data_IF_796630334904
#
_entry.id   IF_796630334904
#
_cell.length_a   1.000
_cell.length_b   1.000
_cell.length_c   1.000
_cell.angle_alpha   90.00
_cell.angle_beta   90.00
_cell.angle_gamma   90.00
#
_symmetry.space_group_name_H-M   'P 1'
#
loop_
_entity.id
_entity.type
_entity.pdbx_description
1 polymer ?
#
# COMPACT_ATOMS: atom_id res chain seq x y z
N UNK A 1 -17.28 4.43 -52.95
CA UNK A 1 -17.61 3.32 -52.02
C UNK A 1 -16.69 3.16 -50.52
N UNK A 2 -17.41 3.86 -49.80
CA UNK A 2 -17.30 3.97 -48.57
C UNK A 2 -17.27 3.29 -47.28
N UNK A 3 -16.54 2.01 -47.54
CA UNK A 3 -17.02 0.67 -46.35
C UNK A 3 -17.35 1.50 -45.48
N UNK A 4 -18.49 0.70 -45.01
CA UNK A 4 -19.09 0.95 -43.73
C UNK A 4 -18.15 0.24 -42.55
N UNK A 5 -17.28 0.80 -41.80
CA UNK A 5 -16.69 0.29 -41.01
C UNK A 5 -17.48 0.60 -39.38
N UNK A 6 -17.50 -0.45 -38.72
CA UNK A 6 -18.14 -0.86 -37.06
C UNK A 6 -17.92 0.45 -36.50
N UNK A 7 -19.44 0.72 -36.14
CA UNK A 7 -19.00 2.19 -34.69
C UNK A 7 -18.09 1.74 -34.40
N UNK A 8 -17.39 0.75 -33.64
CA UNK A 8 -16.26 0.52 -32.69
C UNK A 8 -15.09 1.26 -33.18
N UNK A 9 -14.52 0.67 -34.84
CA UNK A 9 -13.04 1.34 -35.02
C UNK A 9 -13.25 2.76 -35.65
N UNK A 10 -14.59 3.40 -35.55
CA UNK A 10 -14.26 4.78 -35.74
C UNK A 10 -14.46 5.23 -34.13
N UNK A 11 -14.79 5.06 -33.28
CA UNK A 11 -14.47 4.99 -32.16
C UNK A 11 -12.74 5.18 -31.98
N UNK A 12 -12.64 4.52 -31.92
CA UNK A 12 -10.94 3.51 -32.10
C UNK A 12 -10.17 5.41 -32.64
N UNK A 13 -10.01 5.43 -33.82
CA UNK A 13 -9.99 6.63 -34.83
C UNK A 13 -9.73 8.02 -33.35
N UNK A 14 -10.65 8.20 -32.90
CA UNK A 14 -10.79 9.41 -32.49
C UNK A 14 -10.06 9.55 -30.74
N UNK A 15 -9.89 8.41 -30.20
CA UNK A 15 -9.22 8.76 -28.82
C UNK A 15 -8.02 8.40 -28.74
N UNK A 16 -7.54 8.87 -27.94
CA UNK A 16 -5.87 8.82 -28.12
C UNK A 16 -5.18 7.56 -27.20
N UNK A 17 -4.31 6.64 -28.12
CA UNK A 17 -3.77 6.21 -27.27
C UNK A 17 -3.42 5.61 -26.12
N UNK A 18 -3.17 6.57 -25.19
CA UNK A 18 -3.33 6.58 -23.84
C UNK A 18 -4.47 6.59 -23.21
N UNK A 19 -5.73 6.78 -23.61
CA UNK A 19 -6.49 6.90 -23.05
C UNK A 19 -7.74 5.29 -23.38
N UNK A 20 -7.03 4.55 -24.66
CA UNK A 20 -7.55 3.20 -25.10
C UNK A 20 -7.00 2.14 -24.34
N UNK A 21 -5.75 2.16 -23.43
CA UNK A 21 -5.04 1.76 -22.81
C UNK A 21 -5.93 1.94 -21.13
N UNK A 22 -6.19 2.86 -20.97
CA UNK A 22 -7.14 2.91 -19.94
C UNK A 22 -8.03 2.29 -19.35
N UNK A 23 -8.90 2.03 -20.58
CA UNK A 23 -10.09 0.94 -20.78
C UNK A 23 -9.62 -0.28 -20.05
N UNK A 24 -8.64 -1.06 -20.29
CA UNK A 24 -8.01 -2.12 -19.67
C UNK A 24 -8.25 -2.29 -18.13
N UNK A 25 -7.46 -1.32 -17.67
CA UNK A 25 -7.27 -1.00 -16.37
C UNK A 25 -7.98 -0.45 -15.49
N UNK A 26 -9.19 0.66 -16.07
CA UNK A 26 -10.88 0.37 -15.35
C UNK A 26 -11.44 -0.87 -15.07
N UNK A 27 -11.39 -1.81 -16.29
CA UNK A 27 -11.78 -3.25 -16.14
C UNK A 27 -11.21 -3.94 -14.93
N UNK A 28 -9.78 -3.86 -14.83
CA UNK A 28 -8.95 -4.77 -14.44
C UNK A 28 -9.31 -4.00 -13.17
N UNK A 29 -9.85 -2.69 -12.64
CA UNK A 29 -9.98 -2.03 -11.64
C UNK A 29 -11.27 -2.67 -10.76
N UNK A 30 -12.42 -2.45 -11.78
CA UNK A 30 -13.68 -2.87 -11.24
C UNK A 30 -13.68 -4.72 -11.01
N UNK A 31 -12.76 -5.28 -11.44
CA UNK A 31 -12.48 -6.25 -10.64
C UNK A 31 -11.96 -6.77 -10.15
N UNK A 32 -11.02 -5.99 -9.34
CA UNK A 32 -10.11 -6.02 -7.98
C UNK A 32 -10.77 -5.37 -7.24
N UNK A 33 -12.30 -4.21 -7.24
CA UNK A 33 -13.48 -3.91 -6.53
C UNK A 33 -14.28 -4.34 -6.18
N UNK A 34 -14.73 -5.48 -7.27
CA UNK A 34 -15.49 -6.78 -7.23
C UNK A 34 -14.98 -7.90 -6.09
N UNK A 35 -13.55 -7.79 -6.09
CA UNK A 35 -13.04 -9.19 -5.41
C UNK A 35 -12.80 -8.46 -3.86
N UNK A 36 -12.92 -7.07 -3.86
CA UNK A 36 -12.71 -6.78 -2.16
C UNK A 36 -13.65 -6.90 -1.56
N UNK A 37 -14.70 -6.27 -2.65
CA UNK A 37 -16.07 -5.99 -1.64
C UNK A 37 -16.43 -7.45 -1.81
N UNK A 38 -16.72 -8.64 -2.24
CA UNK A 38 -17.12 -10.19 -1.96
C UNK A 38 -15.66 -10.88 -0.59
N UNK A 39 -14.77 -10.19 -0.92
CA UNK A 39 -13.68 -10.71 0.42
C UNK A 39 -14.32 -10.09 1.72
N UNK A 40 -15.00 -8.70 2.01
CA UNK A 40 -15.48 -8.22 2.77
C UNK A 40 -16.86 -9.07 2.58
N UNK A 41 -17.66 -9.14 1.73
CA UNK A 41 -19.04 -10.12 2.33
C UNK A 41 -18.91 -11.24 3.02
N UNK A 42 -17.63 -12.02 2.67
CA UNK A 42 -17.45 -13.12 3.01
C UNK A 42 -16.80 -13.21 4.59
N UNK A 43 -16.43 -12.09 4.73
CA UNK A 43 -15.84 -11.91 6.09
C UNK A 43 -17.06 -11.74 7.06
N UNK A 44 -18.17 -10.70 6.52
CA UNK A 44 -18.75 -10.48 7.35
C UNK A 44 -19.87 -11.61 7.95
N UNK A 45 -19.92 -12.31 6.57
CA UNK A 45 -20.92 -13.60 6.54
C UNK A 45 -20.43 -14.32 7.39
N UNK A 46 -18.75 -14.74 7.58
CA UNK A 46 -18.14 -15.99 8.27
C UNK A 46 -17.98 -15.60 9.65
N UNK A 47 -17.44 -13.98 9.91
CA UNK A 47 -17.22 -13.47 11.70
C UNK A 47 -17.94 -12.42 11.67
N UNK A 48 -19.72 -12.38 11.53
CA UNK A 48 -20.45 -11.14 11.64
C UNK A 48 -19.61 -10.20 12.83
N UNK A 49 -19.35 -10.35 14.19
CA UNK A 49 -19.15 -9.48 15.19
C UNK A 49 -17.03 -8.93 14.67
N UNK A 50 -16.76 -9.51 14.02
CA UNK A 50 -15.29 -8.97 13.84
C UNK A 50 -15.44 -8.04 12.51
N UNK A 51 -16.46 -8.49 11.41
CA UNK A 51 -17.02 -7.43 10.03
C UNK A 51 -17.88 -6.79 10.42
N UNK A 52 -18.06 -6.18 11.53
CA UNK A 52 -19.14 -5.08 12.27
C UNK A 52 -18.30 -4.37 12.82
N UNK A 53 -17.51 -5.17 13.48
CA UNK A 53 -16.45 -4.10 13.82
C UNK A 53 -15.30 -3.18 13.00
N UNK A 54 -15.03 -3.90 11.95
CA UNK A 54 -14.41 -3.51 10.95
C UNK A 54 -14.56 -2.95 10.30
N UNK A 55 -15.76 -2.45 9.95
CA UNK A 55 -17.04 -1.63 9.16
C UNK A 55 -17.00 -0.31 9.79
N UNK A 56 -16.76 -0.66 10.93
CA UNK A 56 -17.17 0.74 11.82
C UNK A 56 -16.11 1.60 12.03
N UNK A 57 -15.13 0.97 12.12
CA UNK A 57 -13.43 1.36 12.13
C UNK A 57 -12.93 1.69 10.69
N UNK A 58 -13.11 1.17 9.57
CA UNK A 58 -13.02 1.47 8.06
C UNK A 58 -14.09 3.24 8.01
N UNK A 59 -15.33 3.11 8.51
CA UNK A 59 -16.32 4.18 8.41
C UNK A 59 -15.36 5.46 9.20
N UNK A 60 -15.36 5.37 10.76
CA UNK A 60 -14.56 6.23 11.16
C UNK A 60 -13.26 6.87 10.34
N UNK A 61 -12.32 6.12 9.88
CA UNK A 61 -11.30 6.16 9.11
C UNK A 61 -11.37 6.82 7.93
N UNK A 62 -12.25 6.63 7.10
CA UNK A 62 -12.61 7.24 5.84
C UNK A 62 -13.32 8.73 6.25
N UNK A 63 -14.37 8.96 7.44
CA UNK A 63 -15.29 9.87 7.68
C UNK A 63 -13.67 11.03 8.37
N UNK A 64 -12.57 10.73 8.97
CA UNK A 64 -11.75 11.66 9.48
C UNK A 64 -11.05 13.00 8.51
N UNK A 65 -11.06 13.92 8.70
CA UNK A 65 -10.82 14.79 7.53
C UNK A 65 -9.01 14.57 7.28
N UNK A 66 -7.93 14.43 7.44
CA UNK A 66 -6.86 13.64 7.53
C UNK A 66 -6.91 12.49 6.58
N UNK A 67 -7.61 11.75 5.96
CA UNK A 67 -7.85 10.54 4.90
C UNK A 67 -8.11 11.54 3.79
N UNK A 68 -9.25 12.64 3.71
CA UNK A 68 -9.31 13.14 2.42
C UNK A 68 -8.18 14.43 2.31
N UNK A 69 -7.41 14.96 3.37
CA UNK A 69 -6.34 15.78 2.98
C UNK A 69 -5.01 14.73 2.21
N UNK A 70 -4.92 13.37 2.70
CA UNK A 70 -4.01 12.60 2.15
C UNK A 70 -4.38 11.95 1.15
N UNK A 71 -5.20 11.54 0.83
CA UNK A 71 -5.98 11.60 -1.08
C UNK A 71 -5.52 12.89 -1.41
N UNK A 72 -5.95 14.32 -1.21
CA UNK A 72 -5.60 15.26 -2.26
C UNK A 72 -4.21 15.71 -2.16
N UNK A 73 -3.64 15.36 -0.95
CA UNK A 73 -2.32 15.50 -1.01
C UNK A 73 -1.73 14.61 -2.70
N UNK A 74 -1.66 13.60 -1.89
CA UNK A 74 -1.36 12.06 -3.11
C UNK A 74 -1.52 12.42 -4.28
N UNK A 75 -2.83 12.87 -4.64
CA UNK A 75 -3.41 13.28 -6.22
C UNK A 75 -2.65 14.42 -6.43
N UNK A 76 -2.33 15.45 -6.06
CA UNK A 76 -1.12 16.84 -6.11
C UNK A 76 -0.06 16.34 -6.53
N UNK A 77 0.17 15.44 -5.71
CA UNK A 77 1.90 15.64 -5.69
C UNK A 77 2.46 14.60 -7.01
N UNK A 78 1.38 13.00 -7.06
CA UNK A 78 1.56 12.44 -8.32
C UNK A 78 1.56 13.48 -9.22
N UNK A 79 0.29 13.98 -9.97
CA UNK A 79 0.20 14.93 -10.85
C UNK A 79 1.41 15.97 -10.99
N UNK A 80 1.87 16.64 -10.09
CA UNK A 80 3.05 17.40 -10.22
C UNK A 80 4.52 16.34 -10.75
N UNK A 81 4.38 15.11 -10.17
CA UNK A 81 5.10 14.71 -10.84
C UNK A 81 5.56 14.11 -12.10
N UNK A 82 4.27 14.25 -12.74
CA UNK A 82 4.41 13.96 -14.37
C UNK A 82 5.04 15.40 -15.03
N UNK A 83 4.99 16.68 -14.65
CA UNK A 83 5.56 17.66 -15.03
C UNK A 83 7.38 17.94 -14.56
N UNK A 84 7.83 17.16 -13.76
CA UNK A 84 9.27 17.79 -13.53
C UNK A 84 10.05 16.63 -14.30
N UNK A 85 10.75 17.86 -14.87
CA UNK A 85 11.96 17.29 -15.87
C UNK A 85 13.38 16.78 -14.93
N UNK A 86 13.16 15.45 -15.17
CA UNK A 86 14.22 14.72 -14.18
C UNK A 86 15.82 14.97 -15.01
N UNK A 87 15.60 15.38 -15.81
CA UNK A 87 16.94 14.86 -16.85
C UNK A 87 17.61 13.93 -17.10
N UNK A 88 16.99 12.87 -16.82
CA UNK A 88 17.69 11.25 -16.95
C UNK A 88 17.61 10.93 -18.07
N UNK A 89 18.18 11.42 -19.13
CA UNK A 89 18.60 10.47 -20.73
C UNK A 89 17.89 9.68 -21.18
N UNK A 90 16.26 9.76 -21.06
CA UNK A 90 15.43 8.42 -21.22
C UNK A 90 14.78 7.68 -20.20
N UNK A 91 15.21 7.64 -19.04
CA UNK A 91 14.41 7.16 -18.01
C UNK A 91 14.13 7.43 -17.06
N UNK A 92 13.15 9.38 -17.53
CA UNK A 92 12.11 9.35 -16.61
C UNK A 92 11.08 8.85 -16.49
N UNK A 93 10.28 8.29 -17.25
CA UNK A 93 9.40 6.68 -16.84
C UNK A 93 9.66 6.01 -15.29
N UNK A 94 10.81 5.59 -15.39
CA UNK A 94 11.10 4.95 -14.05
C UNK A 94 11.52 5.48 -13.10
N UNK A 95 11.79 6.68 -13.63
CA UNK A 95 11.49 7.34 -11.75
C UNK A 95 10.18 7.90 -11.28
N UNK A 96 9.55 8.49 -12.41
CA UNK A 96 8.04 8.60 -12.16
C UNK A 96 7.29 7.53 -11.34
N UNK A 97 7.82 6.22 -11.97
CA UNK A 97 7.42 5.09 -11.06
C UNK A 97 8.14 5.23 -9.97
N UNK A 98 8.96 4.77 -9.66
CA UNK A 98 9.65 5.03 -8.11
C UNK A 98 9.42 5.40 -7.25
N UNK A 99 9.09 6.95 -7.74
CA UNK A 99 8.87 7.97 -7.28
C UNK A 99 6.99 8.01 -6.14
N UNK A 100 6.40 7.75 -7.53
CA UNK A 100 5.17 7.69 -7.10
C UNK A 100 4.55 6.37 -6.45
N UNK A 101 5.40 4.77 -6.85
CA UNK A 101 5.29 3.76 -5.82
C UNK A 101 5.75 4.22 -4.36
N UNK A 102 6.77 5.01 -3.87
CA UNK A 102 7.56 5.56 -2.75
C UNK A 102 6.00 6.48 -2.15
N UNK A 103 5.59 7.49 -2.65
CA UNK A 103 4.85 8.50 -2.22
C UNK A 103 3.27 7.53 -1.87
N UNK A 104 2.88 6.59 -2.63
CA UNK A 104 1.75 6.09 -2.40
C UNK A 104 1.68 5.02 -1.19
N UNK A 105 2.83 4.32 -1.10
CA UNK A 105 3.17 3.69 0.42
C UNK A 105 3.35 4.42 1.44
N UNK A 106 4.05 5.45 1.83
CA UNK A 106 4.31 6.77 2.50
C UNK A 106 3.08 7.35 2.81
N UNK A 107 2.29 7.13 2.20
CA UNK A 107 1.00 8.22 2.38
C UNK A 107 -0.09 7.41 2.66
N UNK A 108 0.55 5.81 2.56
CA UNK A 108 -0.97 4.77 3.02
C UNK A 108 -0.34 3.94 4.31
N UNK A 109 0.63 3.87 4.50
CA UNK A 109 1.62 3.66 6.20
C UNK A 109 1.18 4.67 7.04
N UNK A 110 1.81 6.24 6.75
CA UNK A 110 0.86 6.94 7.33
C UNK A 110 -0.47 7.14 8.07
N UNK A 111 -1.47 6.88 6.85
CA UNK A 111 -2.64 6.86 6.92
C UNK A 111 -2.56 5.37 8.14
N UNK A 112 -2.19 4.53 7.79
CA UNK A 112 -2.44 3.14 8.80
C UNK A 112 -1.94 2.91 10.36
N UNK A 113 -0.99 3.77 10.63
CA UNK A 113 -0.54 4.32 11.66
C UNK A 113 -1.36 5.60 12.25
N UNK A 114 -1.25 6.56 12.00
CA UNK A 114 -2.90 7.21 12.60
C UNK A 114 -3.97 6.95 13.23
N UNK A 115 -4.41 5.59 11.70
CA UNK A 115 -6.09 5.29 11.80
C UNK A 115 -6.06 3.95 13.12
N UNK A 116 -4.82 3.58 13.17
CA UNK A 116 -4.80 2.08 13.98
C UNK A 116 -4.50 2.78 15.80
N UNK A 117 -3.71 4.32 15.69
CA UNK A 117 -3.87 4.49 16.86
C UNK A 117 -5.27 5.73 17.86
N UNK A 118 -5.72 5.83 16.65
CA UNK A 118 -6.84 7.02 17.31
C UNK A 118 -7.97 5.74 17.06
N UNK A 119 -8.47 5.03 16.43
CA UNK A 119 -9.20 3.97 16.73
C UNK A 119 -8.94 3.16 17.93
N UNK A 120 -7.57 2.63 18.41
CA UNK A 120 -7.56 1.30 19.36
C UNK A 120 -6.81 2.74 20.67
N UNK A 121 -6.37 3.12 20.68
CA UNK A 121 -5.39 4.38 21.63
C UNK A 121 -6.73 5.02 22.48
N UNK A 122 -7.44 5.73 21.50
CA UNK A 122 -8.53 6.55 21.98
C UNK A 122 -9.78 6.10 22.65
N UNK A 123 -10.01 5.10 22.03
CA UNK A 123 -10.86 4.48 22.56
C UNK A 123 -10.53 3.33 24.15
N UNK A 124 -9.25 3.24 24.16
CA UNK A 124 -8.83 2.60 25.82
C UNK A 124 -8.11 3.70 26.32
N UNK A 125 -8.04 4.53 25.92
CA UNK A 125 -7.89 5.56 27.28
C UNK A 125 -8.83 6.60 27.61
N UNK A 126 -10.43 6.75 26.37
CA UNK A 126 -11.69 7.24 26.95
C UNK A 126 -12.25 6.34 27.43
N UNK A 127 -12.34 5.11 27.84
CA UNK A 127 -12.81 4.02 28.68
C UNK A 127 -14.48 3.53 28.23
N UNK A 128 -14.30 3.99 26.51
CA UNK A 128 -14.95 3.75 25.56
C UNK A 128 -15.07 1.83 25.21
N UNK A 129 -13.54 1.50 25.23
CA UNK A 129 -13.64 0.08 25.14
C UNK A 129 -14.21 -0.57 26.18
N UNK A 130 -14.25 -0.06 27.32
CA UNK A 130 -14.99 -0.84 28.09
C UNK A 130 -16.76 -1.30 28.05
N UNK A 131 -17.06 -0.54 27.26
CA UNK A 131 -18.80 -0.40 26.77
C UNK A 131 -18.39 -1.21 26.20
N UNK A 132 -17.57 -1.27 24.94
CA UNK A 132 -17.27 -2.24 23.92
C UNK A 132 -17.90 -3.62 24.17
N UNK A 133 -16.83 -3.93 25.35
CA UNK A 133 -16.12 -5.25 26.05
C UNK A 133 -16.91 -5.61 26.81
N UNK A 134 -18.15 -4.56 27.77
CA UNK A 134 -19.65 -5.29 27.64
C UNK A 134 -20.39 -5.88 27.49
N UNK A 135 -20.55 -6.04 26.10
CA UNK A 135 -21.00 -6.90 25.41
C UNK A 135 -19.73 -8.10 24.99
N UNK A 136 -20.88 -9.27 24.83
CA UNK A 136 -19.84 -10.15 24.46
C UNK A 136 -18.66 -10.42 23.30
N UNK A 137 -18.12 -9.75 23.19
CA UNK A 137 -16.92 -9.39 22.54
C UNK A 137 -15.71 -9.51 23.14
N UNK A 138 -15.36 -10.65 22.46
CA UNK A 138 -13.97 -11.05 23.75
C UNK A 138 -12.49 -9.73 22.94
N UNK A 139 -11.51 -9.93 23.15
CA UNK A 139 -10.17 -9.04 23.03
C UNK A 139 -9.78 -9.46 21.97
N UNK A 140 -10.12 -10.73 21.28
CA UNK A 140 -9.44 -10.82 20.22
C UNK A 140 -10.41 -10.31 18.94
N UNK A 141 -11.29 -10.78 18.57
CA UNK A 141 -12.34 -9.88 18.06
C UNK A 141 -12.53 -8.85 17.55
N UNK A 142 -11.92 -7.43 18.74
CA UNK A 142 -11.85 -6.37 18.72
C UNK A 142 -11.19 -6.18 17.91
N UNK A 143 -9.84 -6.55 18.28
CA UNK A 143 -8.18 -5.94 17.63
C UNK A 143 -8.04 -6.51 16.20
N UNK A 144 -8.47 -8.18 16.20
CA UNK A 144 -8.51 -8.43 14.78
C UNK A 144 -9.55 -7.70 13.20
N UNK A 145 -10.96 -7.58 14.60
CA UNK A 145 -11.79 -6.43 13.66
C UNK A 145 -11.24 -4.84 13.37
N UNK A 146 -10.55 -4.19 14.69
CA UNK A 146 -9.65 -3.06 14.03
C UNK A 146 -8.74 -3.26 12.78
N UNK A 147 -7.89 -4.22 12.95
CA UNK A 147 -7.38 -4.10 12.03
C UNK A 147 -7.67 -4.45 10.87
N UNK A 148 -8.27 -5.31 10.18
CA UNK A 148 -9.29 -5.13 8.89
C UNK A 148 -10.08 -4.02 8.95
N UNK A 149 -10.54 -3.44 9.64
CA UNK A 149 -11.26 -1.93 9.43
C UNK A 149 -10.06 -1.17 8.66
N UNK A 150 -8.66 -1.03 9.10
CA UNK A 150 -7.36 0.09 8.96
C UNK A 150 -6.70 -0.19 7.71
N UNK A 151 -7.01 -2.14 7.18
CA UNK A 151 -6.80 -2.82 6.49
C UNK A 151 -7.74 -2.21 5.08
N UNK A 152 -8.90 -2.25 5.15
CA UNK A 152 -10.02 -1.55 4.08
C UNK A 152 -9.88 0.13 3.96
N UNK A 153 -9.11 1.02 4.68
CA UNK A 153 -9.18 2.30 4.39
C UNK A 153 -7.77 2.29 3.94
N UNK A 154 -6.96 1.37 3.93
CA UNK A 154 -5.69 1.24 3.46
C UNK A 154 -6.31 1.30 2.11
N UNK A 155 -6.76 0.10 1.61
CA UNK A 155 -6.77 -0.61 0.37
C UNK A 155 -7.75 0.23 -0.67
N UNK A 156 -8.10 1.03 0.34
CA UNK A 156 -9.48 2.39 -0.63
C UNK A 156 -8.45 3.57 -0.94
N UNK A 157 -7.24 3.56 0.07
CA UNK A 157 -6.20 4.74 -0.80
C UNK A 157 -5.48 4.04 -1.43
N UNK A 158 -5.17 2.97 -1.47
CA UNK A 158 -4.45 2.22 -2.85
C UNK A 158 -4.99 2.29 -3.83
N UNK A 159 -6.30 2.20 -3.90
CA UNK A 159 -7.31 2.08 -5.47
C UNK A 159 -7.86 3.26 -5.72
N UNK A 160 -7.56 4.18 -4.95
CA UNK A 160 -7.62 5.92 -5.76
C UNK A 160 -6.45 6.00 -5.91
N UNK A 161 -6.12 6.13 -5.04
CA UNK A 161 -3.99 6.79 -5.56
C UNK A 161 -3.74 5.55 -6.68
N UNK A 162 -3.66 4.83 -6.61
CA UNK A 162 -3.08 3.26 -7.69
C UNK A 162 -3.98 3.78 -9.02
N UNK A 163 -5.28 4.06 -9.26
CA UNK A 163 -6.00 4.14 -10.84
C UNK A 163 -5.49 5.32 -11.27
N UNK A 164 -5.63 6.51 -10.29
CA UNK A 164 -4.59 7.80 -10.74
C UNK A 164 -3.33 7.66 -11.35
N UNK A 165 -2.37 6.62 -10.58
CA UNK A 165 -0.99 6.36 -10.96
C UNK A 165 -0.84 6.12 -12.37
N UNK A 166 -1.67 4.97 -12.16
CA UNK A 166 -1.76 3.95 -13.78
C UNK A 166 -2.01 4.75 -14.97
N UNK A 167 -3.00 6.22 -14.51
CA UNK A 167 -3.19 6.57 -15.33
C UNK A 167 -2.19 7.88 -16.10
N UNK A 168 -1.86 8.00 -15.20
CA UNK A 168 -0.62 9.26 -14.64
C UNK A 168 0.28 8.60 -15.72
N UNK A 169 1.17 7.13 -15.52
CA UNK A 169 1.79 6.75 -16.08
C UNK A 169 1.96 6.61 -17.56
N UNK A 170 0.00 6.34 -17.71
CA UNK A 170 -0.11 5.97 -19.53
C UNK A 170 0.14 7.56 -20.18
N UNK A 171 -0.49 8.50 -19.68
CA UNK A 171 -0.03 9.74 -20.40
C UNK A 171 1.51 10.06 -20.18
N UNK A 172 2.31 9.47 -18.96
CA UNK A 172 3.85 10.32 -18.79
C UNK A 172 4.53 9.47 -20.73
N UNK A 173 3.99 8.51 -20.62
CA UNK A 173 4.55 7.91 -22.16
C UNK A 173 4.39 8.83 -23.04
N UNK A 174 3.39 8.99 -23.00
CA UNK A 174 3.01 9.92 -24.56
C UNK A 174 3.53 11.67 -24.64
N UNK A 175 3.66 12.00 -23.05
CA UNK A 175 4.73 13.04 -22.99
C UNK A 175 6.15 12.97 -23.03
N UNK A 176 6.68 12.21 -22.86
CA UNK A 176 7.97 11.64 -22.93
C UNK A 176 8.58 11.34 -24.48
N UNK A 177 7.40 10.64 -24.96
CA UNK A 177 7.70 10.38 -26.87
C UNK A 177 7.12 12.07 -27.50
N UNK A 178 6.76 13.14 -26.60
CA UNK A 178 6.72 14.13 -27.52
C UNK A 178 7.91 15.36 -27.29
N UNK A 179 8.08 15.43 -25.78
CA UNK A 179 9.79 15.99 -25.89
C UNK A 179 10.70 15.23 -26.24
N UNK A 180 10.66 14.11 -26.43
CA UNK A 180 12.19 13.17 -27.20
C UNK A 180 11.46 13.51 -29.04
N UNK A 181 10.58 14.39 -29.45
CA UNK A 181 10.94 14.22 -30.93
C UNK A 181 9.86 12.46 -31.61
N UNK A 182 9.90 11.90 -30.95
CA UNK A 182 9.94 10.46 -31.08
C UNK A 182 8.34 10.21 -31.73
N UNK A 183 8.04 8.97 -32.09
CA UNK A 183 6.92 8.55 -32.86
C UNK A 183 5.79 8.44 -31.85
N UNK A 184 4.81 8.51 -32.09
CA UNK A 184 3.16 8.45 -31.10
C UNK A 184 3.37 7.36 -30.74
N UNK A 185 3.39 7.07 -29.42
CA UNK A 185 3.69 5.55 -28.34
C UNK A 185 2.07 4.63 -28.86
N UNK A 186 2.89 3.64 -29.38
CA UNK A 186 0.98 2.34 -29.16
C UNK A 186 0.52 1.95 -28.22
N UNK A 187 -0.76 2.01 -27.90
CA UNK A 187 -1.82 1.32 -26.67
C UNK A 187 -0.93 0.11 -25.98
N UNK A 188 0.23 -0.77 -26.24
CA UNK A 188 0.74 -1.90 -26.43
C UNK A 188 1.99 -0.93 -25.19
N UNK A 189 2.66 0.15 -25.79
CA UNK A 189 3.60 0.32 -24.92
C UNK A 189 3.03 0.96 -23.93
N UNK A 190 2.34 2.19 -23.50
CA UNK A 190 1.47 1.94 -22.72
C UNK A 190 1.06 1.17 -22.01
N UNK A 191 0.35 0.16 -22.28
CA UNK A 191 -0.26 -1.07 -21.64
C UNK A 191 0.86 -1.47 -20.38
N UNK A 192 2.44 -1.78 -21.21
CA UNK A 192 3.69 -2.35 -20.99
C UNK A 192 4.04 -1.89 -19.45
N UNK A 193 3.81 -0.59 -19.71
CA UNK A 193 4.71 0.20 -18.71
C UNK A 193 3.55 0.25 -17.26
N UNK A 194 2.29 0.18 -17.24
CA UNK A 194 1.01 0.09 -16.31
C UNK A 194 1.45 -1.63 -16.16
N UNK A 195 1.70 -2.40 -16.29
CA UNK A 195 1.48 -3.53 -16.21
C UNK A 195 2.92 -3.94 -15.22
N UNK A 196 4.00 -3.22 -15.85
CA UNK A 196 5.30 -3.39 -15.11
C UNK A 196 4.97 -2.57 -13.42
N UNK A 197 4.34 -1.42 -13.57
CA UNK A 197 4.21 -1.32 -12.08
C UNK A 197 3.17 -1.68 -11.23
N UNK A 198 2.03 -2.64 -11.58
CA UNK A 198 1.52 -3.28 -11.00
C UNK A 198 1.76 -4.19 -9.71
N UNK A 199 2.84 -5.44 -9.99
CA UNK A 199 3.76 -5.70 -9.04
C UNK A 199 4.30 -5.05 -8.24
N UNK A 200 4.53 -3.76 -8.43
CA UNK A 200 5.42 -2.66 -7.58
C UNK A 200 4.10 -1.84 -6.55
N UNK A 201 2.48 -2.09 -6.85
CA UNK A 201 1.28 -1.28 -5.83
C UNK A 201 0.93 -2.41 -5.29
N UNK A 202 1.02 -4.17 -5.83
CA UNK A 202 0.65 -4.98 -5.13
C UNK A 202 1.98 -5.31 -3.38
N UNK A 203 3.37 -4.79 -4.16
CA UNK A 203 4.38 -5.11 -3.04
C UNK A 203 4.24 -3.82 -2.02
N UNK A 204 3.80 -2.29 -2.42
CA UNK A 204 3.76 -1.22 -1.54
C UNK A 204 2.70 -1.31 -0.61
N UNK A 205 1.20 -2.13 -1.00
CA UNK A 205 0.14 -2.91 -0.50
C UNK A 205 0.89 -3.78 0.65
N UNK A 206 1.36 -4.96 0.50
CA UNK A 206 1.47 -5.89 1.46
C UNK A 206 2.79 -5.12 2.61
N UNK A 207 3.62 -4.23 2.34
CA UNK A 207 4.34 -3.61 2.91
C UNK A 207 3.37 -2.65 4.15
N UNK A 208 2.88 -2.40 3.41
CA UNK A 208 1.45 -1.60 4.40
C UNK A 208 0.73 -2.09 5.18
N UNK A 209 0.08 -3.15 4.74
CA UNK A 209 -0.35 -4.28 5.60
C UNK A 209 0.50 -4.78 6.87
N UNK A 210 1.68 -4.52 6.65
CA UNK A 210 2.77 -5.59 7.82
C UNK A 210 2.99 -4.27 8.56
N UNK A 211 2.73 -3.03 8.31
CA UNK A 211 3.25 -1.85 9.05
C UNK A 211 2.02 -1.75 10.12
N UNK A 212 0.71 -1.73 9.19
CA UNK A 212 -0.39 -1.63 9.80
C UNK A 212 -0.54 -2.55 10.87
N UNK A 213 -0.47 -3.74 10.88
CA UNK A 213 -0.29 -4.73 11.56
C UNK A 213 0.27 -4.43 13.08
N UNK A 214 1.59 -3.95 12.87
CA UNK A 214 2.96 -3.47 13.85
C UNK A 214 2.05 -2.14 14.91
N UNK A 215 1.68 -1.09 13.76
CA UNK A 215 0.73 0.55 14.03
C UNK A 215 -0.30 -0.52 15.29
N UNK A 216 -1.12 -1.23 14.66
CA UNK A 216 -2.34 -1.71 15.53
C UNK A 216 -1.67 -2.57 16.94
N UNK A 217 -0.65 -3.04 16.87
CA UNK A 217 -0.07 -4.34 17.64
C UNK A 217 0.65 -3.17 18.94
N UNK A 218 0.96 -2.26 18.66
CA UNK A 218 2.02 -0.94 19.00
C UNK A 218 0.65 0.09 20.04
N UNK A 219 -0.56 0.47 19.20
CA UNK A 219 -1.59 1.13 19.76
C UNK A 219 -2.01 0.38 20.88
N UNK A 220 -2.29 -1.06 21.03
CA UNK A 220 -2.61 -1.39 22.12
C UNK A 220 -2.47 -1.14 23.91
N UNK A 221 -0.66 -0.21 23.55
CA UNK A 221 -0.52 0.62 25.04
C UNK A 221 0.36 1.85 24.77
N UNK A 222 0.31 2.09 23.43
CA UNK A 222 1.13 3.14 23.09
C UNK A 222 -0.33 4.68 22.47
N UNK A 223 -0.24 5.55 23.02
CA UNK A 223 -0.99 6.35 22.44
C UNK A 223 -0.09 7.03 20.40
N UNK A 224 -0.79 7.97 19.94
CA UNK A 224 -0.47 8.79 18.55
C UNK A 224 1.34 8.72 18.51
N UNK A 225 1.98 9.68 18.84
CA UNK A 225 2.74 10.46 18.82
C UNK A 225 4.07 8.96 19.17
N UNK A 226 3.77 8.48 20.51
CA UNK A 226 4.91 6.98 20.56
C UNK A 226 4.87 6.22 19.33
N UNK A 227 3.55 6.21 19.04
CA UNK A 227 3.51 4.94 18.08
C UNK A 227 3.84 5.01 16.88
N UNK A 228 3.99 6.42 16.57
CA UNK A 228 3.98 7.08 15.11
C UNK A 228 5.44 6.74 15.34
N UNK A 229 6.03 7.30 16.39
CA UNK A 229 7.88 7.25 16.70
C UNK A 229 8.58 5.98 16.06
N UNK A 230 7.81 4.84 16.91
CA UNK A 230 8.35 3.52 16.87
C UNK A 230 7.84 2.94 15.29
N UNK A 231 6.90 3.46 15.14
CA UNK A 231 6.68 2.92 13.46
C UNK A 231 7.34 3.01 12.42
N UNK A 232 7.61 4.51 12.47
CA UNK A 232 8.99 4.96 11.52
C UNK A 232 9.92 4.35 12.18
N UNK A 233 10.50 4.36 13.18
CA UNK A 233 11.61 3.85 13.85
C UNK A 233 11.69 1.84 13.07
N UNK A 234 10.64 1.41 12.90
CA UNK A 234 10.47 0.16 12.56
C UNK A 234 11.20 -0.02 10.99
N UNK A 235 9.90 1.21 10.02
CA UNK A 235 10.39 1.61 8.71
C UNK A 235 11.76 1.57 8.36
N UNK A 236 12.71 2.31 9.13
CA UNK A 236 13.58 2.74 8.83
C UNK A 236 14.91 1.39 9.30
N UNK A 237 14.59 0.92 10.35
CA UNK A 237 15.33 -0.13 10.71
C UNK A 237 15.20 -1.13 9.51
N UNK A 238 13.98 -1.74 9.20
CA UNK A 238 13.69 -2.89 8.36
C UNK A 238 14.54 -2.41 6.78
N UNK A 239 14.27 -1.19 6.40
CA UNK A 239 15.31 -0.76 5.16
C UNK A 239 16.81 -0.80 5.50
N UNK A 240 17.11 -0.01 6.55
CA UNK A 240 18.64 -0.67 6.64
C UNK A 240 19.72 -1.21 7.44
N UNK A 241 18.84 -2.02 8.23
CA UNK A 241 19.31 -3.60 8.41
C UNK A 241 20.09 -4.33 7.46
N UNK A 242 19.18 -4.98 6.33
CA UNK A 242 19.75 -5.80 5.13
C UNK A 242 21.15 -4.64 4.67
N UNK A 243 20.90 -3.42 4.10
CA UNK A 243 21.98 -2.88 3.32
C UNK A 243 23.41 -2.94 4.86
N UNK A 244 22.76 -2.51 6.39
CA UNK A 244 24.37 -2.16 7.23
C UNK A 244 24.79 -3.94 6.88
N UNK A 245 24.39 -4.55 7.05
CA UNK A 245 24.35 -6.30 7.18
C UNK A 245 25.72 -6.58 5.89
N UNK A 246 25.03 -5.93 4.66
CA UNK A 246 25.94 -6.17 3.56
C UNK A 246 27.06 -5.20 3.56
N UNK A 247 26.97 -4.60 3.78
CA UNK A 247 28.03 -3.32 3.96
C UNK A 247 29.41 -4.07 4.87
N UNK A 248 28.49 -4.63 6.58
CA UNK A 248 29.64 -4.95 7.70
C UNK A 248 30.04 -6.15 7.34
N UNK A 249 30.17 -6.72 6.18
CA UNK A 249 30.47 -8.22 6.03
C UNK A 249 32.25 -8.37 5.40
N UNK A 250 32.75 -8.95 6.80
CA UNK A 250 34.48 -8.65 6.76
C UNK A 250 34.96 -7.41 7.52
N UNK A 251 34.09 -6.23 8.06
CA UNK A 251 35.13 -5.26 8.64
C UNK A 251 34.78 -5.47 10.02
N UNK A 252 33.35 -5.43 10.57
CA UNK A 252 32.96 -5.25 12.08
C UNK A 252 32.10 -6.49 12.92
N UNK A 253 32.53 -7.61 13.59
CA UNK A 253 31.73 -8.71 13.68
C UNK A 253 31.07 -8.47 14.32
N UNK A 254 30.62 -7.29 15.19
CA UNK A 254 29.79 -6.45 16.01
C UNK A 254 28.49 -5.66 15.64
N UNK A 255 28.98 -5.03 15.05
CA UNK A 255 28.23 -4.58 13.77
C UNK A 255 27.37 -5.58 12.52
N UNK A 256 27.76 -6.54 12.28
CA UNK A 256 27.32 -7.74 11.71
C UNK A 256 26.53 -8.30 12.69
N UNK A 257 26.77 -8.77 14.12
CA UNK A 257 25.85 -9.11 15.05
C UNK A 257 24.76 -8.14 15.40
N UNK A 258 24.87 -7.13 15.68
CA UNK A 258 23.30 -6.08 15.63
C UNK A 258 22.52 -5.95 14.56
N UNK A 259 23.27 -5.90 13.25
CA UNK A 259 22.37 -6.20 11.99
C UNK A 259 21.48 -6.87 12.10
N UNK A 260 22.34 -8.03 11.86
CA UNK A 260 21.25 -9.79 11.83
C UNK A 260 20.69 -9.73 12.96
N UNK A 261 20.75 -9.59 13.84
CA UNK A 261 19.62 -9.67 15.26
C UNK A 261 18.88 -8.58 14.78
N UNK A 262 18.85 -7.16 14.57
CA UNK A 262 17.78 -6.45 13.93
C UNK A 262 16.77 -7.06 12.69
N UNK A 263 17.33 -7.80 11.52
CA UNK A 263 17.27 -8.04 10.60
C UNK A 263 16.14 -9.36 10.95
N UNK A 264 16.24 -10.20 12.42
CA UNK A 264 15.18 -11.54 12.67
C UNK A 264 14.03 -11.02 13.45
N UNK A 265 14.25 -9.37 14.18
CA UNK A 265 13.29 -8.90 15.16
C UNK A 265 12.15 -8.42 14.50
N UNK A 266 12.87 -7.32 13.61
CA UNK A 266 12.06 -6.53 12.62
C UNK A 266 12.10 -7.60 11.25
N UNK A 267 10.71 -6.26 10.10
CA UNK A 267 10.57 -6.96 8.96
C UNK A 267 11.43 -6.37 7.86
N UNK A 268 12.17 -7.29 7.28
CA UNK A 268 13.27 -7.07 6.44
C UNK A 268 11.93 -6.12 4.88
N UNK A 269 11.88 -5.10 4.94
CA UNK A 269 10.97 -4.39 4.35
C UNK A 269 11.44 -4.25 2.85
N UNK A 270 12.65 -4.50 2.73
CA UNK A 270 13.95 -4.48 1.54
C UNK A 270 13.15 -5.75 0.61
N UNK A 271 12.49 -6.32 0.73
CA UNK A 271 12.11 -7.09 -0.07
C UNK A 271 10.46 -7.11 -0.73
N UNK A 272 9.84 -5.96 -0.37
CA UNK A 272 8.76 -5.18 -0.87
C UNK A 272 9.46 -4.05 -1.96
N UNK A 273 10.52 -3.91 -1.89
CA UNK A 273 11.04 -2.99 -2.97
C UNK A 273 11.34 -3.47 -4.43
N UNK A 274 10.96 -2.59 -5.15
CA UNK A 274 10.92 -2.80 -6.54
C UNK A 274 11.67 -2.34 -7.23
N UNK A 275 12.78 -1.10 -6.93
CA UNK A 275 13.54 -1.04 -7.58
C UNK A 275 14.21 -1.40 -8.33
N UNK A 276 14.92 -2.45 -8.57
CA UNK A 276 15.84 -2.92 -9.25
C UNK A 276 15.04 -3.47 -10.60
N UNK A 277 13.90 -4.20 -10.61
CA UNK A 277 12.85 -4.70 -11.57
C UNK A 277 13.05 -3.49 -12.42
N UNK A 278 12.45 -2.15 -11.72
CA UNK A 278 12.25 -0.88 -12.77
C UNK A 278 13.15 -0.31 -13.36
N UNK A 279 14.10 -0.83 -12.45
CA UNK A 279 15.66 0.18 -13.13
C UNK A 279 15.98 -1.11 -14.42
N UNK A 280 15.88 -1.85 -14.45
CA UNK A 280 15.96 -3.33 -15.29
C UNK A 280 14.89 -3.50 -16.38
N UNK A 281 13.92 -3.40 -15.96
CA UNK A 281 13.01 -3.20 -16.88
C UNK A 281 12.02 -4.37 -17.14
N UNK A 282 12.65 -4.92 -16.20
CA UNK A 282 12.06 -6.44 -16.37
C UNK A 282 10.96 -7.26 -15.41
N UNK A 283 10.23 -7.80 -15.73
CA UNK A 283 8.92 -8.03 -15.05
C UNK A 283 9.35 -9.35 -13.47
N UNK A 284 8.76 -8.85 -12.87
CA UNK A 284 8.92 -10.01 -11.73
C UNK A 284 8.23 -10.71 -11.60
N UNK A 285 9.06 -11.77 -11.36
CA UNK A 285 8.46 -13.24 -11.23
C UNK A 285 7.11 -13.77 -10.42
N UNK A 286 6.46 -14.05 -10.90
CA UNK A 286 4.99 -14.26 -10.22
C UNK A 286 5.25 -15.69 -8.46
N UNK A 287 6.30 -16.05 -8.69
CA UNK A 287 7.31 -16.67 -7.35
C UNK A 287 7.69 -16.10 -6.53
N UNK A 288 8.12 -14.55 -7.11
CA UNK A 288 8.36 -14.09 -5.96
C UNK A 288 7.50 -13.36 -5.84
N UNK A 289 6.66 -12.67 -6.18
CA UNK A 289 5.25 -12.09 -5.37
C UNK A 289 4.29 -13.00 -4.13
N UNK A 290 4.34 -14.53 -4.63
CA UNK A 290 3.34 -15.29 -3.94
C UNK A 290 4.68 -15.87 -3.25
N UNK A 291 6.07 -15.36 -2.95
CA UNK A 291 6.60 -15.40 -1.32
C UNK A 291 7.02 -14.58 -0.61
N UNK A 292 6.86 -13.28 -1.12
CA UNK A 292 6.42 -11.89 -0.87
C UNK A 292 5.11 -11.09 0.15
N UNK A 293 4.04 -11.88 -0.53
CA UNK A 293 2.69 -12.45 0.17
C UNK A 293 2.77 -13.36 1.23
N UNK A 294 3.74 -14.35 0.81
CA UNK A 294 3.51 -15.45 2.41
C UNK A 294 4.32 -14.92 3.56
N UNK A 295 5.42 -14.20 2.75
CA UNK A 295 5.99 -13.40 4.07
C UNK A 295 5.37 -12.22 5.06
N UNK A 296 4.56 -11.12 3.97
CA UNK A 296 3.45 -10.53 4.68
C UNK A 296 2.68 -11.12 5.48
N UNK A 297 2.01 -12.07 4.94
CA UNK A 297 0.91 -12.60 5.96
C UNK A 297 1.65 -13.21 7.25
N UNK A 298 2.24 -13.89 7.13
CA UNK A 298 3.24 -14.58 8.51
C UNK A 298 3.38 -13.49 8.82
N UNK A 299 4.07 -12.28 8.59
CA UNK A 299 4.18 -10.93 9.82
C UNK A 299 3.32 -10.59 10.35
N UNK A 300 2.46 -10.21 9.20
CA UNK A 300 1.25 -9.72 9.96
C UNK A 300 0.11 -10.58 10.99
N UNK A 301 0.15 -12.01 11.31
CA UNK A 301 -0.10 -12.68 12.09
C UNK A 301 0.42 -12.55 13.35
N UNK A 302 2.10 -12.54 12.80
CA UNK A 302 2.82 -13.02 14.25
C UNK A 302 2.26 -11.24 15.01
N UNK A 303 2.92 -9.92 13.96
CA UNK A 303 2.67 -8.70 14.82
C UNK A 303 1.03 -9.01 15.77
N UNK A 304 -0.06 -9.35 14.82
CA UNK A 304 -1.85 -9.12 15.41
C UNK A 304 -1.57 -10.30 16.70
N UNK A 305 -0.62 -11.08 16.75
CA UNK A 305 -0.58 -12.39 17.90
C UNK A 305 0.13 -11.46 19.13
N UNK A 306 1.30 -10.62 18.56
CA UNK A 306 1.80 -9.91 19.47
C UNK A 306 0.63 -8.95 20.11
N UNK A 307 0.36 -8.33 19.11
CA UNK A 307 -0.41 -7.42 19.51
C UNK A 307 -1.62 -7.75 20.92
N UNK A 308 -2.19 -8.94 20.31
CA UNK A 308 -2.95 -9.97 21.26
C UNK A 308 -2.47 -9.90 22.78
N UNK A 309 -1.10 -10.45 22.63
CA UNK A 309 -0.61 -10.58 24.21
C UNK A 309 -0.48 -9.77 25.13
N UNK A 310 0.05 -8.52 24.74
CA UNK A 310 0.41 -7.01 24.93
C UNK A 310 -1.32 -6.73 25.83
N UNK A 311 -2.28 -6.76 24.65
CA UNK A 311 -3.82 -6.23 24.91
C UNK A 311 -4.60 -7.26 26.71
N UNK A 312 -4.17 -8.50 26.12
CA UNK A 312 -4.44 -9.70 27.39
C UNK A 312 -4.22 -8.98 28.40
N UNK A 313 -2.80 -8.64 28.75
CA UNK A 313 -2.02 -8.49 29.63
C UNK A 313 -2.75 -6.81 30.21
N UNK A 314 -3.20 -5.89 29.54
CA UNK A 314 -3.33 -4.48 29.78
C UNK A 314 -4.63 -4.44 31.03
N UNK A 315 -4.57 -4.31 32.15
CA UNK A 315 -5.28 -3.91 33.40
C UNK A 315 -6.37 -2.68 32.42
N UNK A 316 -7.69 -3.29 32.02
CA UNK A 316 -8.77 -2.07 31.82
C UNK A 316 -9.75 -1.30 33.39
N UNK A 317 -9.39 -1.30 34.02
CA UNK A 317 -9.74 -1.10 35.71
C UNK A 317 -9.70 0.40 35.82
#
# INVERSE_FOLDING_TARGET
>A
MQLFLPETVLFSYYVPNWIQALQWVDLGALGVAILAFAVFLLLMVLFPKVGAIAWVTFKEAVMQPLFIILILFGLFALFFFLFIPYHTLGDDIKLVITQGLTLIKLIAVFLAIWTASNSIADELEGKTALMILAKPVGRRKFLIGKYFGVIMAVILMFFILGLFFLNSISYKVVFDARESAKDAPTVLECLHQMKITLPGLLLSFLETMVMAAIAVAISTRLSLLPNLTLCLTVLAVGYLAPVILEASIGQNPLVAFVARFASTIFPVLAHFNMETSIATGQFLPNLYLFWATCYALLYCTLATTVGLLLFEDRDLA
#
